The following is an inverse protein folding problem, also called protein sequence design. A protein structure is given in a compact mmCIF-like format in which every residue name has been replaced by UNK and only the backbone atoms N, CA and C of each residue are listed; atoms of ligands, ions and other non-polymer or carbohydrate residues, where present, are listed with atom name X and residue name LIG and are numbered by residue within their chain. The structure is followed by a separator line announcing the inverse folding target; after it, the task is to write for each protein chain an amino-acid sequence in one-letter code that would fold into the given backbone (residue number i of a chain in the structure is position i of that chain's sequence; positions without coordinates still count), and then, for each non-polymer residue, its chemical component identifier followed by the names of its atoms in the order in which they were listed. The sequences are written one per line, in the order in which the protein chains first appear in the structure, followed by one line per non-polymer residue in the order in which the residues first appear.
data_IF_360442022793
#
_entry.id   IF_360442022793
#
_cell.length_a   1.000
_cell.length_b   1.000
_cell.length_c   1.000
_cell.angle_alpha   90.00
_cell.angle_beta   90.00
_cell.angle_gamma   90.00
#
_symmetry.space_group_name_H-M   'P 1'
#
loop_
_entity.id
_entity.type
_entity.pdbx_description
1 polymer ?
#
# COMPACT_ATOMS: atom_id res chain seq x y z
N UNK A 1 -10.06 6.36 -11.76
CA UNK A 1 -10.76 5.74 -12.15
C UNK A 1 -11.99 5.99 -12.05
N UNK A 2 -11.28 5.66 -12.98
CA UNK A 2 -12.23 5.48 -13.05
C UNK A 2 -12.88 4.97 -13.77
N UNK A 3 -12.49 4.29 -13.65
CA UNK A 3 -13.29 4.15 -13.95
C UNK A 3 -13.79 3.87 -14.02
N UNK A 4 -13.76 3.71 -14.49
CA UNK A 4 -14.06 3.29 -14.57
C UNK A 4 -14.85 3.10 -14.75
N UNK A 5 -14.21 2.57 -15.07
CA UNK A 5 -15.00 2.06 -15.34
C UNK A 5 -14.54 1.65 -15.55
N UNK A 6 -14.32 1.85 -15.36
CA UNK A 6 -14.56 1.28 -15.83
C UNK A 6 -14.34 1.37 -16.47
N UNK A 7 -14.00 1.31 -16.97
CA UNK A 7 -13.91 0.62 -17.82
C UNK A 7 -13.60 1.47 -17.96
N UNK A 8 -13.46 1.37 -17.99
CA UNK A 8 -13.09 1.91 -18.41
C UNK A 8 -13.23 2.28 -18.63
N UNK A 9 -12.08 2.39 -18.81
CA UNK A 9 -12.09 2.81 -19.10
C UNK A 9 -11.62 3.48 -19.31
N UNK A 10 -10.19 3.35 -19.47
CA UNK A 10 -9.54 3.35 -20.31
C UNK A 10 -8.75 2.00 -20.59
N UNK A 11 -8.19 2.47 -21.42
CA UNK A 11 -7.79 1.88 -22.59
C UNK A 11 -6.43 1.05 -22.27
N UNK A 12 -4.99 1.34 -21.77
CA UNK A 12 -4.18 0.93 -21.64
C UNK A 12 -4.77 -0.11 -20.07
N UNK A 13 -5.66 0.68 -19.33
CA UNK A 13 -5.56 0.35 -17.77
C UNK A 13 -6.15 -1.50 -17.78
N UNK A 14 -7.09 -1.96 -18.60
CA UNK A 14 -7.14 -3.19 -18.75
C UNK A 14 -5.74 -4.24 -18.66
N UNK A 15 -4.79 -3.66 -18.74
CA UNK A 15 -3.73 -4.55 -18.60
C UNK A 15 -3.44 -4.20 -17.70
N UNK A 16 -3.88 -3.43 -16.69
CA UNK A 16 -3.15 -2.74 -15.24
C UNK A 16 -3.36 -4.24 -14.49
N UNK A 17 -1.92 -5.21 -13.69
CA UNK A 17 -2.34 -5.81 -12.92
C UNK A 17 -3.22 -5.33 -11.14
N UNK A 18 -4.10 -5.97 -10.71
CA UNK A 18 -4.92 -5.52 -9.52
C UNK A 18 -3.50 -5.33 -8.29
N UNK A 19 -3.91 -4.46 -7.56
CA UNK A 19 -3.40 -4.29 -6.31
C UNK A 19 -3.77 -4.95 -5.27
N UNK A 20 -3.27 -5.86 -4.18
CA UNK A 20 -3.80 -6.80 -3.11
C UNK A 20 -3.19 -6.03 -2.06
N UNK A 21 -4.21 -6.16 -0.92
CA UNK A 21 -3.98 -5.56 0.41
C UNK A 21 -3.97 -6.43 1.22
N UNK A 22 -3.42 -6.80 2.47
CA UNK A 22 -3.81 -7.80 3.33
C UNK A 22 -5.16 -6.68 4.28
N UNK A 23 -4.84 -7.51 5.44
CA UNK A 23 -5.98 -7.20 5.99
C UNK A 23 -5.36 -6.40 7.29
N UNK A 24 -5.72 -5.45 7.47
CA UNK A 24 -5.30 -4.29 8.67
C UNK A 24 -4.07 -3.17 8.39
N UNK A 25 -4.34 -2.95 6.57
CA UNK A 25 -3.26 -2.31 6.23
C UNK A 25 -3.41 -1.10 6.36
N UNK A 26 -2.82 0.15 6.90
CA UNK A 26 -2.70 1.26 6.97
C UNK A 26 -2.44 2.39 5.89
N UNK A 27 -2.88 2.90 5.29
CA UNK A 27 -2.14 3.84 4.31
C UNK A 27 -2.10 5.09 4.80
N UNK A 28 -1.26 6.38 4.88
CA UNK A 28 -1.03 7.33 4.90
C UNK A 28 -1.68 8.07 4.13
N UNK A 29 -1.76 9.47 4.48
CA UNK A 29 -2.41 10.55 3.03
C UNK A 29 -1.18 10.48 1.53
N UNK A 30 -1.77 10.51 0.96
CA UNK A 30 -1.77 10.26 -0.47
C UNK A 30 -0.38 9.57 -0.53
N UNK A 31 -0.66 8.20 -0.66
CA UNK A 31 0.11 6.92 -1.28
C UNK A 31 -0.54 6.51 -2.49
N UNK A 32 0.61 6.46 -3.13
CA UNK A 32 0.49 6.17 -4.67
C UNK A 32 1.39 4.37 -4.17
N UNK A 33 0.11 3.74 -4.72
CA UNK A 33 0.25 1.91 -4.76
C UNK A 33 0.62 1.59 -6.62
N UNK A 34 1.72 1.12 -7.46
CA UNK A 34 1.94 0.75 -8.75
C UNK A 34 0.71 -0.45 -8.79
N UNK A 35 0.30 -0.55 -10.02
CA UNK A 35 -0.22 -2.12 -10.67
C UNK A 35 0.59 -2.96 -9.98
N UNK A 36 0.14 -4.30 -9.97
CA UNK A 36 0.19 -5.49 -9.56
C UNK A 36 1.25 -5.94 -8.16
N UNK A 37 1.46 -4.66 -7.83
CA UNK A 37 1.68 -4.52 -6.00
C UNK A 37 1.02 -5.48 -4.88
N UNK A 38 1.33 -6.23 -3.86
CA UNK A 38 1.09 -6.19 -3.14
C UNK A 38 1.25 -6.08 -1.61
N UNK A 39 0.56 -5.81 -0.28
CA UNK A 39 1.03 -5.19 0.49
C UNK A 39 0.46 -6.24 1.48
N UNK A 40 1.33 -6.86 2.65
CA UNK A 40 1.22 -7.76 3.71
C UNK A 40 0.61 -7.05 4.49
N UNK A 41 -0.32 -8.15 5.23
CA UNK A 41 -1.21 -7.66 6.01
C UNK A 41 -0.68 -7.31 7.48
N UNK A 42 -1.65 -6.60 8.37
CA UNK A 42 -0.50 -5.65 9.43
C UNK A 42 0.42 -4.48 9.23
N UNK A 43 0.75 -3.98 8.09
CA UNK A 43 1.24 -2.94 7.86
C UNK A 43 0.79 -1.68 7.49
N UNK A 44 2.25 -0.61 7.88
CA UNK A 44 1.82 0.82 7.81
C UNK A 44 2.31 1.28 6.86
N UNK A 45 1.71 2.04 5.83
CA UNK A 45 2.61 2.80 4.37
C UNK A 45 2.65 4.32 5.14
N UNK A 46 3.92 4.82 4.90
CA UNK A 46 3.78 6.56 5.91
C UNK A 46 3.19 7.01 4.65
N UNK A 47 2.59 8.60 5.21
CA UNK A 47 2.19 8.90 3.98
C UNK A 47 3.13 9.82 2.70
N UNK A 48 2.41 9.98 1.63
CA UNK A 48 3.26 10.80 0.60
C UNK A 48 4.67 9.26 0.14
N UNK A 49 4.26 8.16 0.24
CA UNK A 49 4.84 6.87 -0.04
C UNK A 49 4.46 6.36 -1.46
N UNK A 50 5.06 6.09 -2.30
CA UNK A 50 4.92 5.47 -3.71
C UNK A 50 5.48 4.13 -3.63
N UNK A 51 4.73 2.80 -3.37
CA UNK A 51 4.95 1.46 -3.93
C UNK A 51 4.79 1.11 -5.05
N UNK A 52 6.33 0.79 -4.94
CA UNK A 52 7.01 0.19 -6.55
C UNK A 52 7.00 -1.38 -6.28
N UNK A 53 7.16 -2.14 -5.23
CA UNK A 53 7.12 -3.63 -5.11
C UNK A 53 6.34 -4.25 -3.83
N UNK A 54 6.42 -5.30 -3.76
CA UNK A 54 5.93 -6.03 -2.32
C UNK A 54 6.08 -5.55 -1.57
N UNK A 55 5.58 -5.77 -0.42
CA UNK A 55 5.59 -4.51 0.84
C UNK A 55 5.16 -6.44 2.08
N UNK A 56 6.23 -7.01 2.46
CA UNK A 56 6.05 -7.86 3.63
C UNK A 56 4.72 -7.64 4.83
N UNK A 57 4.05 -8.35 5.16
CA UNK A 57 3.64 -8.25 6.44
C UNK A 57 4.30 -7.74 7.25
N UNK A 58 3.53 -6.95 8.82
CA UNK A 58 3.99 -6.94 10.07
C UNK A 58 4.93 -5.73 9.72
N UNK A 59 5.26 -4.63 8.64
CA UNK A 59 6.29 -4.06 8.99
C UNK A 59 5.52 -2.25 8.70
N UNK A 60 6.42 -1.19 8.76
CA UNK A 60 5.90 0.26 8.27
C UNK A 60 7.42 0.48 7.42
N UNK A 61 6.78 0.87 6.49
CA UNK A 61 7.28 1.43 5.21
C UNK A 61 7.05 2.61 4.81
N UNK A 62 7.95 2.87 4.49
CA UNK A 62 7.80 4.42 3.60
C UNK A 62 8.63 5.28 2.55
N UNK A 63 8.58 6.43 2.25
CA UNK A 63 9.45 6.89 0.91
C UNK A 63 9.08 6.87 -0.45
N UNK A 64 9.92 8.07 -1.34
CA UNK A 64 9.58 7.25 -2.50
C UNK A 64 10.90 7.10 -3.30
N UNK A 65 11.19 5.32 -3.67
CA UNK A 65 10.41 4.71 -3.42
C UNK A 65 10.39 3.87 -2.24
N UNK A 66 9.46 3.48 -1.78
CA UNK A 66 8.66 3.18 -0.62
C UNK A 66 9.46 1.48 -0.09
N UNK A 67 10.46 1.18 1.12
CA UNK A 67 11.15 0.87 1.80
C UNK A 67 10.62 0.52 3.05
N UNK A 68 10.78 -0.79 3.43
CA UNK A 68 10.64 -1.28 4.65
C UNK A 68 11.60 -0.52 5.41
N UNK A 69 10.51 0.10 6.34
CA UNK A 69 11.73 0.96 7.48
C UNK A 69 12.01 -0.13 8.71
N UNK A 70 11.28 -0.51 9.23
CA UNK A 70 11.14 -1.51 10.61
C UNK A 70 10.17 -2.48 10.25
N UNK A 71 9.94 -3.48 11.12
CA UNK A 71 8.73 -4.33 11.61
C UNK A 71 7.98 -3.64 12.48
N UNK A 72 7.00 -3.77 12.54
CA UNK A 72 5.57 -3.19 13.39
C UNK A 72 6.08 -3.96 14.77
N UNK A 73 6.46 -3.16 16.37
CA UNK A 73 6.67 -3.93 17.14
C UNK A 73 5.13 -3.60 18.26
N UNK A 74 5.49 -4.48 19.21
CA UNK A 74 4.27 -4.07 20.41
C UNK A 74 3.64 -2.84 20.39
N UNK A 75 4.59 -2.16 20.90
CA UNK A 75 4.55 -0.67 21.05
C UNK A 75 3.94 0.36 20.03
N UNK A 76 4.38 -0.30 18.98
CA UNK A 76 3.79 0.40 17.88
C UNK A 76 2.24 0.02 17.37
N UNK A 77 1.81 -1.22 18.38
CA UNK A 77 0.10 -1.13 18.18
C UNK A 77 -0.07 -0.44 18.92
N UNK A 78 0.28 -0.89 20.16
CA UNK A 78 -0.37 0.29 21.31
C UNK A 78 -0.63 1.69 21.01
N UNK A 79 0.61 2.28 19.80
CA UNK A 79 0.28 3.93 19.37
C UNK A 79 -0.90 4.17 18.88
N UNK A 80 -0.60 2.89 18.13
CA UNK A 80 -1.79 3.59 16.60
C UNK A 80 -3.49 2.96 17.32
N UNK A 81 -4.04 2.27 18.46
CA UNK A 81 -5.18 1.81 19.14
C UNK A 81 -5.92 2.71 19.37
N UNK A 82 -5.05 4.29 19.90
CA UNK A 82 -5.45 4.96 20.51
C UNK A 82 -6.26 6.01 19.24
#
# INVERSE_FOLDING_TARGET
IHPMLPEERNSGLETTAPITLGDNVWLGGDVTILPGVTIGSNTVIGAGSVVTKDIPSGVVAVDNPCKVLRPITEKDSIRYQK
#
